data_IF_657360607986
#
_entry.id   IF_657360607986
#
_cell.length_a   1.000
_cell.length_b   1.000
_cell.length_c   1.000
_cell.angle_alpha   90.00
_cell.angle_beta   90.00
_cell.angle_gamma   90.00
#
_symmetry.space_group_name_H-M   'P 1'
#
loop_
_entity.id
_entity.type
_entity.pdbx_description
1 polymer ?
#
# COMPACT_ATOMS: atom_id res chain seq x y z
N UNK A 1 -13.11 14.61 -2.63
CA UNK A 1 -12.97 14.12 -1.24
C UNK A 1 -13.18 12.59 -0.85
N UNK A 2 -14.24 12.35 -1.19
CA UNK A 2 -14.81 11.01 -0.11
C UNK A 2 -13.74 9.58 -0.72
N UNK A 3 -13.41 9.39 -1.98
CA UNK A 3 -12.50 8.54 -2.43
C UNK A 3 -11.15 7.84 -1.62
N UNK A 4 -10.57 9.63 -1.17
CA UNK A 4 -9.05 9.29 -1.22
C UNK A 4 -9.47 9.52 0.65
N UNK A 5 -10.61 9.73 1.37
CA UNK A 5 -10.75 9.32 2.58
C UNK A 5 -11.08 8.07 2.86
N UNK A 6 -12.23 7.08 1.90
CA UNK A 6 -12.12 5.90 1.84
C UNK A 6 -10.61 5.04 1.54
N UNK A 7 -9.43 5.92 0.58
CA UNK A 7 -8.02 5.15 0.65
C UNK A 7 -7.44 5.36 2.07
N UNK A 8 -7.60 6.35 2.84
CA UNK A 8 -7.18 6.21 3.98
C UNK A 8 -7.50 5.29 5.10
N UNK A 9 -8.50 5.58 5.03
CA UNK A 9 -9.29 4.75 5.82
C UNK A 9 -9.50 3.04 5.84
N UNK A 10 -8.82 2.60 4.44
CA UNK A 10 -8.48 1.46 4.24
C UNK A 10 -7.14 1.18 4.37
N UNK A 11 -5.94 2.05 4.27
CA UNK A 11 -4.70 1.89 4.60
C UNK A 11 -4.41 1.69 5.71
N UNK A 12 -5.39 2.61 7.13
CA UNK A 12 -5.32 2.27 8.65
C UNK A 12 -5.69 0.68 9.25
N UNK A 13 -6.96 0.70 8.50
CA UNK A 13 -7.51 -0.64 8.81
C UNK A 13 -6.05 -1.68 8.14
N UNK A 14 -6.26 -1.88 7.50
CA UNK A 14 -4.63 -2.82 6.93
C UNK A 14 -3.34 -3.18 7.73
N UNK A 15 -3.10 -1.50 7.90
CA UNK A 15 -1.47 -1.50 8.93
C UNK A 15 -2.03 -1.70 9.94
N UNK A 16 -3.14 -1.71 10.86
CA UNK A 16 -3.53 -1.69 12.08
C UNK A 16 -3.88 -3.36 11.99
N UNK A 17 -4.00 -3.95 11.51
CA UNK A 17 -4.86 -5.66 11.60
C UNK A 17 -2.79 -6.40 11.49
N UNK A 18 -1.84 -5.94 10.85
CA UNK A 18 -0.67 -6.11 10.70
C UNK A 18 -0.07 -5.93 11.62
N UNK A 19 -0.13 -4.57 12.00
CA UNK A 19 0.90 -4.27 13.27
C UNK A 19 0.21 -5.22 14.55
N UNK A 20 -1.21 -5.42 14.88
CA UNK A 20 -1.58 -6.42 15.56
C UNK A 20 -1.00 -7.44 15.99
N UNK A 21 -0.79 -8.26 14.28
CA UNK A 21 0.04 -9.97 13.87
C UNK A 21 1.74 -9.83 14.28
N UNK A 22 2.08 -8.91 14.16
CA UNK A 22 3.28 -8.48 14.28
C UNK A 22 3.93 -8.62 15.70
N UNK A 23 3.17 -7.73 16.58
CA UNK A 23 3.21 -7.59 17.92
C UNK A 23 2.77 -8.96 18.85
N UNK A 24 1.95 -9.71 18.20
CA UNK A 24 1.38 -10.80 19.12
C UNK A 24 2.62 -11.65 18.71
N UNK A 25 3.03 -11.77 17.20
CA UNK A 25 4.32 -12.64 17.24
C UNK A 25 5.66 -12.55 17.56
N UNK A 26 5.72 -11.31 18.08
CA UNK A 26 7.05 -10.93 18.65
C UNK A 26 7.49 -11.28 19.96
N UNK A 27 6.18 -11.43 20.54
CA UNK A 27 6.24 -11.88 21.73
C UNK A 27 5.06 -13.35 22.12
N UNK A 28 5.78 -14.41 21.82
CA UNK A 28 4.76 -15.37 21.90
C UNK A 28 4.98 -15.96 23.55
N UNK A 29 3.65 -16.84 23.23
CA UNK A 29 3.83 -17.62 24.20
C UNK A 29 4.42 -19.22 23.58
N UNK A 30 4.57 -19.86 24.49
CA UNK A 30 5.55 -21.38 24.95
C UNK A 30 4.08 -22.06 24.38
N UNK A 31 3.17 -22.10 23.65
CA UNK A 31 2.44 -22.93 23.24
C UNK A 31 1.93 -23.61 22.42
N UNK A 32 1.66 -24.63 21.67
CA UNK A 32 1.17 -25.52 20.39
C UNK A 32 -0.26 -24.50 20.12
N UNK A 33 -0.90 -24.47 20.98
CA UNK A 33 -1.98 -23.07 20.89
C UNK A 33 -1.83 -21.85 20.63
N UNK A 34 -1.03 -21.56 20.76
CA UNK A 34 -0.72 -19.91 20.56
C UNK A 34 -0.19 -19.55 18.81
N UNK A 35 0.54 -20.70 18.47
CA UNK A 35 0.71 -20.69 16.99
C UNK A 35 -0.42 -21.11 16.17
N UNK A 36 -1.00 -22.14 16.24
CA UNK A 36 -2.63 -22.60 15.82
C UNK A 36 -3.32 -20.92 15.82
N UNK A 37 -3.46 -20.28 16.90
CA UNK A 37 -4.30 -19.43 16.67
C UNK A 37 -3.49 -17.87 15.91
N UNK A 38 -2.12 -18.49 16.18
CA UNK A 38 -1.75 -17.38 15.31
C UNK A 38 -1.68 -17.14 13.89
N UNK A 39 -1.52 -18.46 13.54
CA UNK A 39 -2.30 -19.19 11.98
C UNK A 39 -3.21 -18.99 11.40
N UNK A 40 -4.26 -18.89 12.06
CA UNK A 40 -5.56 -18.55 11.89
C UNK A 40 -5.94 -17.48 12.08
N UNK A 41 -5.52 -16.48 13.09
CA UNK A 41 -5.32 -15.04 13.02
C UNK A 41 -5.10 -14.26 11.82
N UNK A 42 -3.74 -14.79 11.32
CA UNK A 42 -2.71 -14.44 10.33
C UNK A 42 -3.88 -14.81 8.83
N UNK A 43 -4.21 -16.14 8.86
CA UNK A 43 -4.89 -16.21 7.38
C UNK A 43 -6.43 -15.31 7.32
N UNK A 44 -6.99 -14.90 8.81
CA UNK A 44 -8.44 -14.55 8.79
C UNK A 44 -8.04 -12.63 8.34
N UNK A 45 -6.93 -12.04 8.53
CA UNK A 45 -6.47 -10.91 8.32
C UNK A 45 -5.96 -10.93 6.70
N UNK A 46 -5.14 -11.66 6.45
CA UNK A 46 -5.00 -12.00 4.91
C UNK A 46 -6.31 -11.91 3.86
N UNK A 47 -7.06 -13.01 4.46
CA UNK A 47 -8.76 -13.10 3.99
C UNK A 47 -9.30 -11.34 4.09
N UNK A 48 -9.59 -11.19 4.85
CA UNK A 48 -9.83 -9.49 5.33
C UNK A 48 -8.97 -8.41 4.69
N UNK A 49 -7.82 -8.63 4.22
CA UNK A 49 -7.37 -7.88 3.14
C UNK A 49 -7.39 -8.27 1.96
N UNK A 50 -7.88 -9.18 1.53
CA UNK A 50 -8.01 -9.54 0.18
C UNK A 50 -9.99 -9.15 -0.25
N UNK A 51 -10.42 -9.42 0.53
CA UNK A 51 -11.72 -8.99 0.82
C UNK A 51 -12.04 -7.82 0.34
N UNK A 52 -11.69 -7.08 1.19
CA UNK A 52 -11.19 -5.45 1.24
C UNK A 52 -10.87 -4.41 0.23
N UNK A 53 -9.73 -5.24 -0.46
CA UNK A 53 -9.20 -4.88 -1.85
C UNK A 53 -9.63 -5.59 -2.77
N UNK A 54 -9.81 -7.07 -2.90
CA UNK A 54 -10.13 -7.28 -4.55
C UNK A 54 -11.80 -7.75 -4.46
N UNK A 55 -12.20 -8.17 -3.78
CA UNK A 55 -13.89 -8.96 -3.52
C UNK A 55 -14.91 -7.62 -3.91
N UNK A 56 -13.93 -6.22 -2.74
CA UNK A 56 -15.00 -5.27 -2.52
C UNK A 56 -14.89 -4.59 -4.13
N UNK A 57 -14.08 -5.01 -4.84
CA UNK A 57 -13.88 -3.93 -6.09
C UNK A 57 -13.59 -2.81 -5.85
N UNK A 58 -12.65 -2.71 -4.70
CA UNK A 58 -11.59 -1.51 -4.41
C UNK A 58 -10.84 -1.01 -4.65
N UNK A 59 -10.17 -2.14 -5.71
CA UNK A 59 -9.06 -1.79 -6.10
C UNK A 59 -9.40 -1.35 -7.46
N UNK A 60 -10.68 -1.74 -8.07
CA UNK A 60 -10.57 -1.53 -9.65
C UNK A 60 -11.67 0.25 -9.42
N UNK A 61 -12.19 0.71 -8.41
CA UNK A 61 -13.00 1.65 -8.37
C UNK A 61 -11.44 2.77 -8.14
N UNK A 62 -10.14 2.44 -7.27
CA UNK A 62 -8.89 2.96 -6.98
C UNK A 62 -8.36 3.54 -8.29
N UNK A 63 -8.72 2.36 -9.21
CA UNK A 63 -8.04 2.06 -10.68
C UNK A 63 -8.17 3.36 -11.72
N UNK A 64 -9.89 3.14 -11.29
CA UNK A 64 -10.40 4.28 -12.46
C UNK A 64 -9.99 6.05 -11.79
N UNK A 65 -10.36 5.87 -10.37
CA UNK A 65 -10.26 7.09 -9.57
C UNK A 65 -8.65 7.77 -10.32
N UNK A 66 -7.88 7.20 -9.79
CA UNK A 66 -6.05 7.21 -10.57
C UNK A 66 -6.58 7.90 -12.40
N UNK A 67 -6.80 6.90 -12.72
CA UNK A 67 -6.97 7.30 -14.44
C UNK A 67 -7.73 8.75 -14.65
N UNK A 68 -8.52 8.62 -14.14
CA UNK A 68 -9.30 10.20 -14.04
C UNK A 68 -8.80 11.12 -13.95
N UNK A 69 -7.90 10.67 -12.47
CA UNK A 69 -7.47 11.98 -11.92
C UNK A 69 -6.20 12.55 -13.00
N UNK A 70 -5.23 11.38 -13.43
CA UNK A 70 -4.34 11.11 -14.17
C UNK A 70 -4.83 12.18 -15.73
N UNK A 71 -6.33 11.92 -16.18
CA UNK A 71 -6.31 12.23 -17.18
C UNK A 71 -6.65 14.06 -16.73
N UNK A 72 -7.33 14.04 -16.14
CA UNK A 72 -8.00 15.68 -15.71
C UNK A 72 -6.64 16.54 -15.34
N UNK A 73 -5.44 15.81 -14.75
CA UNK A 73 -4.74 16.94 -14.66
C UNK A 73 -3.76 17.06 -16.65
N UNK A 74 -3.63 15.94 -16.84
CA UNK A 74 -3.41 16.22 -18.61
C UNK A 74 -4.18 17.30 -19.43
N UNK A 75 -5.41 17.31 -19.42
CA UNK A 75 -6.35 18.22 -20.29
C UNK A 75 -5.90 19.73 -19.08
N UNK A 76 -6.03 19.71 -18.24
CA UNK A 76 -5.85 21.31 -17.34
C UNK A 76 -4.23 21.44 -17.79
N UNK A 77 -3.61 20.46 -17.72
CA UNK A 77 -2.61 20.98 -17.86
C UNK A 77 -2.22 21.45 -19.16
N UNK A 78 -2.85 20.89 -20.85
CA UNK A 78 -2.59 21.48 -21.89
C UNK A 78 -3.89 22.30 -22.11
N UNK A 79 -4.64 22.65 -21.61
CA UNK A 79 -5.59 23.70 -21.08
C UNK A 79 -4.72 25.34 -21.04
N UNK A 80 -3.87 24.62 -19.77
CA UNK A 80 -2.93 26.24 -19.64
C UNK A 80 -1.80 26.38 -20.25
N UNK A 81 -1.50 25.43 -20.99
CA UNK A 81 -0.12 25.85 -21.48
C UNK A 81 -0.68 26.40 -23.43
N UNK A 82 -1.84 25.75 -24.10
CA UNK A 82 -2.86 26.56 -24.87
C UNK A 82 -3.17 28.16 -25.05
N UNK A 83 -3.44 28.25 -23.14
CA UNK A 83 -3.99 29.70 -22.71
C UNK A 83 -2.44 30.89 -21.94
N UNK A 84 -1.85 29.88 -21.89
CA UNK A 84 -0.66 30.84 -22.05
C UNK A 84 0.34 31.08 -23.08
N UNK A 85 0.52 29.94 -24.41
CA UNK A 85 0.99 30.05 -25.80
C UNK A 85 0.57 31.30 -26.46
N UNK A 86 -0.93 31.71 -26.28
CA UNK A 86 -2.21 32.35 -26.79
C UNK A 86 -2.43 33.88 -26.56
N UNK A 87 -2.01 33.84 -25.45
CA UNK A 87 -2.28 35.16 -24.26
C UNK A 87 -1.45 36.17 -23.70
N UNK A 88 -0.53 34.91 -23.68
CA UNK A 88 1.09 35.75 -22.77
C UNK A 88 0.76 36.40 -21.43
N UNK A 89 -0.40 35.95 -20.61
CA UNK A 89 -0.81 36.84 -19.43
C UNK A 89 -1.01 35.69 -18.27
N UNK A 90 -0.27 36.30 -17.15
CA UNK A 90 -0.13 35.68 -15.77
C UNK A 90 -1.75 35.16 -15.48
N UNK A 91 -2.74 35.31 -15.71
CA UNK A 91 -4.18 34.79 -15.19
C UNK A 91 -3.99 33.51 -15.68
N UNK A 92 -3.10 32.69 -17.05
CA UNK A 92 -3.12 31.60 -16.91
C UNK A 92 -2.82 30.05 -15.98
N UNK A 93 -2.42 30.95 -14.71
CA UNK A 93 -2.46 30.23 -13.35
C UNK A 93 -2.89 29.11 -13.08
N UNK A 94 -4.40 29.54 -13.04
CA UNK A 94 -5.83 28.90 -12.62
C UNK A 94 -5.46 27.57 -12.86
N UNK A 95 -5.64 27.29 -14.85
CA UNK A 95 -5.88 25.70 -15.31
C UNK A 95 -3.85 25.00 -14.38
N UNK A 96 -2.80 25.67 -13.86
CA UNK A 96 -1.37 25.46 -13.51
C UNK A 96 -1.96 24.70 -12.46
N UNK A 97 -2.58 25.36 -11.62
CA UNK A 97 -2.86 25.21 -10.20
C UNK A 97 -3.80 24.20 -10.21
N UNK A 98 -4.83 23.96 -10.96
CA UNK A 98 -5.53 22.57 -11.15
C UNK A 98 -5.12 21.59 -11.60
N UNK A 99 -4.06 21.46 -13.07
CA UNK A 99 -3.36 20.26 -13.29
C UNK A 99 -2.34 19.94 -11.85
N UNK A 100 -1.59 21.14 -11.28
CA UNK A 100 -0.72 20.49 -10.30
C UNK A 100 -1.62 19.98 -9.04
N UNK A 101 -2.76 19.82 -9.05
CA UNK A 101 -3.41 19.65 -7.62
C UNK A 101 -4.00 18.18 -7.59
N UNK A 102 -4.27 17.91 -9.05
CA UNK A 102 -4.78 16.78 -9.46
C UNK A 102 -3.65 15.86 -10.08
N UNK A 103 -2.43 16.53 -10.42
CA UNK A 103 -1.07 15.35 -10.50
C UNK A 103 -0.62 15.03 -8.22
N UNK A 104 -0.89 15.94 -7.89
CA UNK A 104 -0.30 16.07 -6.58
C UNK A 104 -1.27 14.68 -6.11
N UNK A 105 -2.77 14.91 -6.82
CA UNK A 105 -3.51 13.74 -5.73
C UNK A 105 -3.00 12.58 -5.82
N UNK A 106 -2.37 11.73 -7.42
CA UNK A 106 -2.17 10.76 -8.15
C UNK A 106 -0.94 10.26 -7.23
N UNK A 107 0.38 11.41 -7.29
CA UNK A 107 1.32 10.70 -6.42
C UNK A 107 0.97 10.56 -5.13
N UNK A 108 -0.10 11.14 -4.61
CA UNK A 108 -0.14 10.60 -2.96
C UNK A 108 -0.78 9.74 -3.18
N UNK A 109 -1.69 9.22 -3.89
CA UNK A 109 -2.47 7.92 -4.00
C UNK A 109 -1.84 6.85 -4.42
N UNK A 110 -0.29 7.50 -4.93
CA UNK A 110 0.39 5.96 -5.67
C UNK A 110 0.94 5.38 -4.52
N UNK A 111 1.57 6.77 -3.42
CA UNK A 111 2.48 6.94 -2.39
C UNK A 111 1.54 5.60 -1.20
N UNK A 112 0.35 6.26 -1.16
CA UNK A 112 -0.47 5.43 -0.30
C UNK A 112 -0.54 4.01 -0.58
N UNK A 113 -0.75 3.61 -1.89
CA UNK A 113 -0.83 2.26 -2.10
C UNK A 113 0.50 1.58 -1.96
N UNK A 114 1.42 1.97 -2.50
CA UNK A 114 2.95 1.36 -2.63
C UNK A 114 3.35 1.42 -0.96
N UNK A 115 3.20 2.04 0.10
CA UNK A 115 3.45 2.41 1.24
C UNK A 115 2.92 1.18 2.10
N UNK A 116 1.63 0.90 1.76
CA UNK A 116 0.50 -0.12 1.96
C UNK A 116 0.93 -1.99 1.52
N UNK A 117 0.92 -1.45 0.50
CA UNK A 117 2.03 -2.49 -0.42
C UNK A 117 3.15 -3.18 0.62
N UNK A 118 4.15 -2.19 0.52
CA UNK A 118 5.14 -2.76 1.43
C UNK A 118 5.19 -2.55 2.97
N UNK A 119 4.16 -2.54 3.46
CA UNK A 119 4.08 -3.14 4.77
C UNK A 119 3.16 -4.08 5.07
N UNK A 120 2.22 -4.50 4.42
CA UNK A 120 1.28 -5.73 4.28
C UNK A 120 2.42 -6.59 3.87
N UNK A 121 3.18 -6.20 2.88
CA UNK A 121 4.35 -7.79 2.02
C UNK A 121 5.09 -8.21 3.27
N UNK A 122 4.52 -9.26 3.72
CA UNK A 122 5.47 -10.47 4.42
C UNK A 122 6.60 -10.80 3.93
N UNK A 123 7.20 -10.02 3.41
CA UNK A 123 8.63 -9.70 2.73
C UNK A 123 9.64 -10.59 3.83
N UNK A 124 10.64 -11.78 3.42
CA UNK A 124 11.19 -12.17 3.87
C UNK A 124 12.67 -11.64 4.58
N UNK A 125 13.07 -10.36 4.21
CA UNK A 125 14.35 -9.68 4.60
C UNK A 125 13.97 -8.19 5.20
N UNK A 126 12.53 -8.29 5.35
CA UNK A 126 12.27 -6.90 6.04
C UNK A 126 12.60 -7.05 7.51
N UNK A 127 12.56 -6.44 8.48
CA UNK A 127 13.00 -6.94 9.75
C UNK A 127 11.97 -6.44 10.76
N UNK A 128 10.76 -6.16 10.11
CA UNK A 128 9.49 -5.52 10.22
C UNK A 128 8.17 -6.85 10.04
N UNK A 129 8.98 -7.79 9.15
CA UNK A 129 8.23 -8.61 8.63
C UNK A 129 7.39 -9.93 9.62
N UNK A 130 6.15 -10.05 9.40
CA UNK A 130 6.13 -11.57 10.50
C UNK A 130 6.48 -12.91 9.82
N UNK A 131 7.10 -13.03 8.72
CA UNK A 131 7.90 -14.36 8.33
C UNK A 131 9.80 -13.76 9.27
N UNK A 132 9.75 -12.81 9.20
CA UNK A 132 11.34 -12.50 9.66
C UNK A 132 11.36 -12.77 11.45
N UNK A 133 9.85 -12.05 12.09
CA UNK A 133 9.79 -12.49 13.58
C UNK A 133 9.73 -14.17 13.68
N UNK A 134 8.78 -14.81 13.23
CA UNK A 134 8.34 -16.18 13.09
C UNK A 134 9.77 -16.79 13.00
N UNK A 135 10.81 -16.53 12.14
CA UNK A 135 11.98 -17.04 12.13
C UNK A 135 13.02 -16.45 12.96
N UNK A 136 12.74 -15.66 13.49
CA UNK A 136 13.77 -14.94 14.57
C UNK A 136 13.57 -16.13 16.27
N UNK A 137 12.53 -16.72 16.45
CA UNK A 137 11.93 -17.89 17.34
C UNK A 137 12.52 -19.46 16.91
N UNK A 138 12.98 -19.16 16.06
CA UNK A 138 13.72 -20.85 15.31
C UNK A 138 14.63 -21.06 16.30
N UNK A 139 14.24 -21.87 16.62
CA UNK A 139 15.52 -22.78 18.18
C UNK A 139 15.30 -22.51 18.95
N UNK A 140 14.28 -21.51 19.66
CA UNK A 140 13.90 -20.91 20.52
C UNK A 140 12.30 -21.83 21.42
N UNK A 141 12.18 -22.67 20.68
CA UNK A 141 10.68 -23.52 20.75
C UNK A 141 11.38 -24.57 21.58
N UNK A 142 10.42 -24.83 22.53
CA UNK A 142 10.30 -26.50 23.42
C UNK A 142 9.71 -27.41 22.59
N UNK A 143 10.51 -28.69 22.89
CA UNK A 143 10.00 -29.16 21.46
C UNK A 143 8.60 -30.23 21.20
N UNK A 144 7.55 -29.32 21.95
CA UNK A 144 6.04 -29.79 21.90
C UNK A 144 5.06 -28.71 21.15
N UNK A 145 6.54 -27.89 20.66
CA UNK A 145 5.89 -26.72 19.89
C UNK A 145 6.87 -26.18 18.50
N UNK A 146 7.02 -27.01 17.84
CA UNK A 146 8.44 -27.05 16.77
C UNK A 146 7.30 -27.09 15.58
N UNK A 147 6.60 -28.25 15.70
CA UNK A 147 5.21 -28.23 14.73
C UNK A 147 5.01 -28.06 14.49
N UNK A 148 3.79 -27.15 15.16
CA UNK A 148 3.12 -25.64 14.93
C UNK A 148 3.55 -24.45 14.60
N UNK A 149 4.95 -24.38 15.48
CA UNK A 149 5.52 -22.88 14.91
C UNK A 149 6.55 -23.24 13.50
N UNK A 150 6.53 -24.68 12.80
CA UNK A 150 6.66 -24.69 11.60
C UNK A 150 5.97 -24.21 10.58
N UNK A 151 4.63 -24.66 10.96
CA UNK A 151 2.83 -24.87 10.48
C UNK A 151 2.67 -23.28 10.14
N UNK A 152 3.48 -22.42 10.76
CA UNK A 152 2.92 -21.17 10.47
C UNK A 152 4.15 -20.67 9.88
N UNK A 153 5.37 -20.29 9.68
CA UNK A 153 6.31 -20.20 9.48
C UNK A 153 5.90 -21.05 7.17
N UNK A 154 5.83 -21.81 7.19
CA UNK A 154 5.28 -22.22 6.15
C UNK A 154 3.87 -21.62 5.64
N UNK A 155 2.85 -21.37 6.38
CA UNK A 155 1.68 -20.81 6.07
C UNK A 155 2.37 -19.53 5.59
N UNK A 156 2.96 -18.30 6.52
CA UNK A 156 2.93 -17.20 6.16
C UNK A 156 4.22 -16.98 4.98
N UNK A 157 4.74 -17.91 4.58
CA UNK A 157 5.41 -17.60 3.61
C UNK A 157 4.89 -18.19 2.08
N UNK A 158 3.70 -19.34 2.44
CA UNK A 158 2.97 -19.77 1.20
C UNK A 158 1.68 -18.30 0.97
N UNK A 159 1.31 -17.93 1.70
CA UNK A 159 0.32 -17.08 1.69
C UNK A 159 0.82 -15.15 1.61
N UNK A 160 1.32 -14.99 1.07
CA UNK A 160 2.05 -13.92 2.00
C UNK A 160 1.03 -12.78 2.18
N UNK A 161 0.42 -11.89 2.88
CA UNK A 161 -0.03 -10.72 3.32
C UNK A 161 0.48 -9.63 2.49
N UNK A 162 -0.77 -9.25 1.21
CA UNK A 162 0.14 -8.27 0.63
C UNK A 162 -1.34 -7.67 -0.43
N UNK A 163 -1.36 -6.69 -0.62
CA UNK A 163 -2.32 -5.59 -1.27
C UNK A 163 -2.21 -6.29 -2.69
N UNK A 164 -3.04 -6.76 -3.67
CA UNK A 164 -2.34 -7.38 -5.09
C UNK A 164 -3.57 -6.13 -5.48
N UNK A 165 -3.42 -5.25 -6.23
CA UNK A 165 -4.12 -4.35 -7.33
C UNK A 165 -4.25 -5.07 -8.34
N UNK A 166 -5.52 -5.46 -8.49
CA UNK A 166 -6.37 -6.01 -9.83
C UNK A 166 -5.35 -5.59 -10.87
N UNK A 167 -4.78 -4.07 -11.40
CA UNK A 167 -4.16 -3.28 -12.18
C UNK A 167 -2.43 -3.14 -12.13
N UNK A 168 -2.01 -3.44 -11.28
CA UNK A 168 -0.78 -3.19 -11.45
C UNK A 168 -0.04 -4.64 -9.86
N UNK A 169 0.66 -5.63 -10.95
CA UNK A 169 0.46 -6.72 -9.88
C UNK A 169 1.61 -6.49 -8.87
N UNK A 170 2.25 -5.05 -8.68
CA UNK A 170 2.90 -4.67 -7.49
C UNK A 170 3.30 -3.90 -7.58
N UNK A 171 2.59 -2.60 -7.08
CA UNK A 171 3.39 -0.95 -7.26
C UNK A 171 3.96 -0.63 -5.62
N UNK A 172 5.72 -1.26 -6.31
CA UNK A 172 6.03 -1.37 -5.07
C UNK A 172 6.72 0.33 -4.35
N UNK A 173 7.25 0.55 -3.99
CA UNK A 173 7.87 2.19 -3.55
C UNK A 173 9.05 2.93 -4.41
N UNK A 174 9.86 0.56 -5.37
CA UNK A 174 10.95 1.35 -6.13
C UNK A 174 10.39 2.19 -7.69
N UNK A 175 9.41 2.05 -7.69
CA UNK A 175 8.61 2.33 -8.75
C UNK A 175 7.87 3.79 -8.08
N UNK A 176 7.65 3.80 -7.05
CA UNK A 176 6.17 4.78 -6.55
C UNK A 176 7.63 6.19 -6.55
N UNK A 177 8.75 5.99 -5.79
CA UNK A 177 9.38 6.84 -5.53
C UNK A 177 10.38 7.66 -6.20
N UNK A 178 11.01 7.02 -7.77
CA UNK A 178 11.00 7.67 -8.80
C UNK A 178 9.81 9.09 -9.18
N UNK A 179 8.86 8.33 -9.42
CA UNK A 179 8.04 9.12 -9.50
C UNK A 179 7.68 10.29 -9.09
N UNK A 180 7.27 9.99 -7.85
CA UNK A 180 7.04 11.12 -6.93
C UNK A 180 8.33 12.28 -7.00
N UNK A 181 9.53 11.75 -6.49
CA UNK A 181 10.77 12.29 -6.93
C UNK A 181 10.53 13.74 -7.83
N UNK A 182 10.18 12.94 -9.44
CA UNK A 182 9.94 13.75 -10.55
C UNK A 182 8.97 14.59 -10.38
N UNK A 183 8.07 14.26 -10.07
CA UNK A 183 6.84 15.16 -9.54
C UNK A 183 7.46 16.55 -8.62
N UNK A 184 8.09 16.17 -7.46
CA UNK A 184 8.47 17.47 -6.51
C UNK A 184 9.32 17.92 -7.53
N UNK A 185 10.54 17.96 -8.44
CA UNK A 185 11.09 18.01 -9.18
C UNK A 185 10.95 19.41 -10.19
N UNK A 186 9.99 18.65 -11.17
CA UNK A 186 9.04 19.56 -12.13
C UNK A 186 8.31 20.46 -11.34
N UNK A 187 7.73 20.06 -10.26
CA UNK A 187 6.36 21.05 -9.30
C UNK A 187 7.10 22.68 -9.57
N UNK A 188 8.38 23.33 -9.23
CA UNK A 188 8.86 24.30 -8.83
C UNK A 188 9.25 25.29 -10.22
N UNK A 189 9.13 24.20 -11.50
CA UNK A 189 9.36 25.09 -12.81
C UNK A 189 8.34 25.02 -13.51
N UNK A 190 6.76 24.80 -13.29
CA UNK A 190 5.78 25.41 -13.69
C UNK A 190 4.70 26.36 -12.76
N UNK A 191 5.92 26.62 -12.11
CA UNK A 191 5.10 27.71 -10.93
C UNK A 191 6.20 29.20 -11.47
#
# INVERSE_FOLDING_TARGET
LSCFTVLLALYKVSINRIAGLLDRVSNPMTSARFWNDATSAYLATTDAIDSLWRRSGYSTAGAFFLAFEFFSAACYGAIGFADWSGSGRISTWRPWCWAIKHFLLVCLSLYLVADMHSKCCSNRKAKHSVVYLARKHLGRMGPGCIQEHLAFIQCVESVPVGVESAFLPALTMAFVAPVIRIAFVVAPLVV
#
